data_IF_985597305431
#
_entry.id   IF_985597305431
#
_cell.length_a   1.000
_cell.length_b   1.000
_cell.length_c   1.000
_cell.angle_alpha   90.00
_cell.angle_beta   90.00
_cell.angle_gamma   90.00
#
_symmetry.space_group_name_H-M   'P 1'
#
loop_
_entity.id
_entity.type
_entity.pdbx_description
1 polymer ?
#
# COMPACT_ATOMS: atom_id res chain seq x y z
N UNK A 1 -8.72 11.31 -0.80
CA UNK A 1 -7.77 12.74 -1.47
C UNK A 1 -7.16 11.33 -2.52
N UNK A 2 -7.84 11.12 -3.71
CA UNK A 2 -8.44 10.48 -4.44
C UNK A 2 -7.67 10.87 -5.70
N UNK A 3 -6.41 10.47 -6.73
CA UNK A 3 -6.35 11.28 -7.71
C UNK A 3 -7.51 11.38 -8.79
N UNK A 4 -8.05 12.44 -9.95
CA UNK A 4 -8.82 12.08 -10.86
C UNK A 4 -8.13 11.53 -11.93
N UNK A 5 -8.52 10.60 -12.40
CA UNK A 5 -8.45 9.76 -13.25
C UNK A 5 -8.17 10.43 -14.68
N UNK A 6 -9.12 11.76 -14.90
CA UNK A 6 -9.02 12.79 -16.17
C UNK A 6 -8.05 13.91 -15.68
N UNK A 7 -7.43 13.75 -14.45
CA UNK A 7 -6.61 15.12 -14.14
C UNK A 7 -5.02 14.57 -14.25
N UNK A 8 -4.37 14.89 -15.46
CA UNK A 8 -3.14 14.23 -15.88
C UNK A 8 -1.74 14.80 -14.87
N UNK A 9 -2.01 16.57 -14.79
CA UNK A 9 -0.82 16.92 -14.06
C UNK A 9 -1.23 16.33 -12.93
N UNK A 10 -2.20 16.64 -11.83
CA UNK A 10 -2.38 16.20 -10.53
C UNK A 10 -2.00 14.49 -10.48
N UNK A 11 -1.74 13.75 -11.36
CA UNK A 11 -1.19 12.83 -11.62
C UNK A 11 0.31 12.36 -11.85
N UNK A 12 0.77 13.28 -12.37
CA UNK A 12 1.84 13.92 -12.71
C UNK A 12 2.58 14.52 -11.55
N UNK A 13 2.33 15.17 -10.71
CA UNK A 13 2.59 15.66 -9.70
C UNK A 13 2.48 14.84 -8.66
N UNK A 14 1.54 13.97 -8.72
CA UNK A 14 1.99 12.86 -7.08
C UNK A 14 2.72 11.94 -7.53
N UNK A 15 3.21 11.42 -8.54
CA UNK A 15 4.19 10.31 -8.80
C UNK A 15 5.52 11.01 -9.08
N UNK A 16 5.49 12.24 -8.96
CA UNK A 16 6.73 13.15 -9.08
C UNK A 16 7.28 13.73 -7.72
N UNK A 17 5.74 13.68 -6.75
CA UNK A 17 6.26 13.90 -5.38
C UNK A 17 6.82 13.07 -4.83
N UNK A 18 6.52 11.46 -5.09
CA UNK A 18 6.51 10.09 -4.52
C UNK A 18 7.50 10.00 -5.06
N UNK A 19 8.53 10.18 -6.10
CA UNK A 19 9.44 10.09 -6.80
C UNK A 19 10.65 10.45 -6.33
N UNK A 20 10.25 11.84 -5.90
CA UNK A 20 11.50 12.97 -4.76
C UNK A 20 11.23 12.05 -3.93
N UNK A 21 10.30 12.00 -2.97
CA UNK A 21 10.37 11.02 -1.34
C UNK A 21 11.53 10.07 -1.60
N UNK A 22 11.43 8.88 -2.17
CA UNK A 22 12.10 7.64 -2.05
C UNK A 22 13.47 8.48 -3.22
N UNK A 23 13.70 8.96 -3.53
CA UNK A 23 14.92 9.73 -4.36
C UNK A 23 16.29 10.01 -3.35
N UNK A 24 15.37 11.16 -2.49
CA UNK A 24 15.99 11.80 -1.40
C UNK A 24 16.55 10.75 -0.27
N UNK A 25 16.10 9.32 -0.04
CA UNK A 25 16.34 8.22 0.52
C UNK A 25 18.37 7.72 -0.02
N UNK A 26 18.03 7.76 -1.07
CA UNK A 26 19.34 7.72 -1.76
C UNK A 26 21.06 8.14 -1.50
N UNK A 27 20.29 9.78 -0.64
CA UNK A 27 21.71 10.32 0.19
C UNK A 27 22.07 10.11 0.92
N UNK A 28 20.70 9.03 1.67
CA UNK A 28 21.02 9.04 3.26
C UNK A 28 22.40 8.01 3.28
N UNK A 29 23.42 8.31 4.30
CA UNK A 29 24.63 7.80 4.99
C UNK A 29 24.36 6.70 5.86
N UNK A 30 24.72 5.31 5.37
CA UNK A 30 24.53 4.60 6.31
C UNK A 30 25.90 4.23 7.30
N UNK A 31 25.39 4.15 8.29
CA UNK A 31 26.98 3.76 9.56
C UNK A 31 27.49 2.43 8.98
N UNK A 32 27.28 1.67 9.40
CA UNK A 32 27.41 0.49 8.44
C UNK A 32 27.68 0.12 7.08
N UNK A 33 29.51 0.09 6.73
CA UNK A 33 30.06 0.23 5.48
C UNK A 33 29.74 -1.11 4.86
N UNK A 34 28.98 -2.11 5.18
CA UNK A 34 27.68 -3.09 4.28
C UNK A 34 27.47 -2.67 3.69
N UNK A 35 26.40 -2.18 4.02
CA UNK A 35 24.93 -1.31 4.02
C UNK A 35 25.01 -0.18 2.87
N UNK A 36 26.17 0.93 3.32
CA UNK A 36 26.85 1.73 2.25
C UNK A 36 26.89 1.15 0.96
N UNK A 37 28.00 0.62 1.13
CA UNK A 37 28.86 -0.31 -0.01
C UNK A 37 27.25 -1.44 -0.77
N UNK A 38 26.47 -1.52 -0.46
CA UNK A 38 25.61 -2.28 -1.05
C UNK A 38 24.89 -1.45 -1.90
N UNK A 39 24.42 -0.29 -1.41
CA UNK A 39 23.51 0.57 -2.00
C UNK A 39 24.51 1.44 -3.09
N UNK A 40 25.80 1.46 -2.73
CA UNK A 40 26.36 2.07 -3.93
C UNK A 40 26.39 1.29 -5.08
N UNK A 41 26.38 0.04 -4.84
CA UNK A 41 26.94 -1.12 -5.99
C UNK A 41 25.49 -1.39 -6.59
N UNK A 42 23.99 -1.33 -6.01
CA UNK A 42 22.74 -1.79 -6.56
C UNK A 42 21.44 -0.70 -5.63
N UNK A 43 21.73 0.78 -6.10
CA UNK A 43 20.49 1.00 -5.42
C UNK A 43 19.77 0.63 -5.95
N UNK A 44 18.51 0.51 -4.79
CA UNK A 44 17.03 0.32 -4.92
C UNK A 44 16.14 0.71 -4.35
N UNK A 45 14.82 1.54 -4.94
CA UNK A 45 13.88 2.54 -4.68
C UNK A 45 12.76 1.66 -4.75
N UNK A 46 12.01 2.30 -4.32
CA UNK A 46 10.38 1.60 -4.59
C UNK A 46 9.32 2.24 -4.70
N UNK A 47 8.55 3.10 -5.64
CA UNK A 47 7.03 3.87 -5.17
C UNK A 47 6.13 2.85 -5.96
N UNK A 48 4.92 2.62 -4.89
CA UNK A 48 3.81 2.21 -5.01
C UNK A 48 2.56 3.32 -5.00
N UNK A 49 1.67 2.28 -4.79
CA UNK A 49 0.29 3.39 -4.58
C UNK A 49 -0.26 2.27 -4.05
N UNK A 50 -1.48 3.41 -3.22
CA UNK A 50 -2.74 2.56 -2.92
C UNK A 50 -3.92 2.85 -3.83
N UNK A 51 -5.31 2.36 -3.51
CA UNK A 51 -6.03 2.29 -4.61
C UNK A 51 -6.27 2.39 -6.19
N UNK A 52 -5.61 1.64 -7.04
CA UNK A 52 -5.68 1.43 -7.85
C UNK A 52 -7.08 1.06 -8.52
N UNK A 53 -7.59 -0.06 -7.61
CA UNK A 53 -8.67 -0.46 -8.14
C UNK A 53 -9.94 0.58 -8.24
N UNK A 54 -9.83 1.66 -7.13
CA UNK A 54 -11.04 2.56 -6.94
C UNK A 54 -10.57 3.44 -8.39
N UNK A 55 -9.56 3.93 -8.72
CA UNK A 55 -8.89 4.69 -9.41
C UNK A 55 -9.48 3.91 -11.12
N UNK A 56 -9.52 2.54 -11.42
CA UNK A 56 -9.63 1.83 -12.33
C UNK A 56 -11.75 2.17 -12.48
N UNK A 57 -12.12 1.95 -11.41
CA UNK A 57 -13.42 1.74 -11.17
C UNK A 57 -14.01 3.34 -11.55
N UNK A 58 -13.21 4.32 -11.35
CA UNK A 58 -13.34 5.96 -11.64
C UNK A 58 -13.21 6.15 -12.95
N UNK A 59 -12.15 5.36 -13.41
CA UNK A 59 -11.84 5.69 -14.65
C UNK A 59 -12.50 5.16 -15.70
N UNK A 60 -12.87 4.07 -15.49
CA UNK A 60 -13.69 3.08 -16.72
C UNK A 60 -14.89 2.85 -16.26
N UNK A 61 -15.12 3.27 -14.90
CA UNK A 61 -16.83 2.58 -14.80
C UNK A 61 -17.21 1.22 -14.20
N UNK A 62 -18.58 1.39 -13.85
CA UNK A 62 -19.27 -0.21 -14.42
C UNK A 62 -19.08 -1.21 -15.06
N UNK A 63 -18.55 -0.79 -16.29
CA UNK A 63 -17.98 -1.86 -17.36
C UNK A 63 -16.76 -2.84 -17.33
N UNK A 64 -15.99 -1.70 -16.31
CA UNK A 64 -14.65 -2.05 -16.03
C UNK A 64 -14.85 -3.43 -15.09
N UNK A 65 -15.82 -2.88 -13.71
CA UNK A 65 -15.91 -3.80 -12.99
C UNK A 65 -16.48 -4.83 -12.97
N UNK A 66 -17.69 -5.16 -14.02
CA UNK A 66 -18.29 -6.47 -14.75
C UNK A 66 -17.09 -7.48 -15.06
N UNK A 67 -16.17 -6.39 -16.09
CA UNK A 67 -15.18 -7.24 -16.51
C UNK A 67 -13.80 -8.12 -15.88
N UNK A 68 -13.61 -7.14 -14.69
CA UNK A 68 -13.33 -7.75 -13.63
C UNK A 68 -13.28 -8.83 -12.81
N UNK A 69 -15.10 -8.43 -12.63
CA UNK A 69 -15.82 -9.28 -11.91
C UNK A 69 -15.88 -11.07 -12.10
N UNK A 70 -16.07 -11.17 -13.64
CA UNK A 70 -15.83 -11.87 -14.77
C UNK A 70 -14.47 -12.84 -14.84
N UNK A 71 -13.86 -12.73 -14.58
CA UNK A 71 -12.27 -13.11 -14.51
C UNK A 71 -11.45 -12.35 -15.49
N UNK A 72 -11.85 -11.38 -16.37
CA UNK A 72 -10.94 -10.42 -17.14
C UNK A 72 -10.59 -11.46 -18.78
N UNK A 73 -11.86 -11.68 -19.03
CA UNK A 73 -11.79 -12.77 -20.36
C UNK A 73 -11.09 -11.53 -21.46
N UNK A 74 -11.15 -12.83 -22.35
CA UNK A 74 -10.15 -11.89 -23.20
C UNK A 74 -10.93 -11.39 -24.61
N UNK A 75 -12.00 -10.71 -24.62
CA UNK A 75 -12.87 -9.65 -25.12
C UNK A 75 -12.61 -8.70 -26.06
N UNK A 76 -13.06 -8.39 -27.24
CA UNK A 76 -12.51 -7.29 -27.75
C UNK A 76 -12.34 -6.12 -26.78
N UNK A 77 -13.80 -5.86 -25.99
CA UNK A 77 -13.47 -4.99 -24.78
C UNK A 77 -12.65 -5.24 -23.70
N UNK A 78 -12.32 -6.55 -23.27
CA UNK A 78 -11.62 -6.53 -22.15
C UNK A 78 -10.10 -6.30 -22.60
N UNK A 79 -9.89 -6.67 -23.97
CA UNK A 79 -8.21 -5.88 -24.53
C UNK A 79 -8.26 -4.61 -24.59
N UNK A 80 -9.68 -3.72 -25.04
CA UNK A 80 -9.24 -1.96 -24.58
C UNK A 80 -8.92 -1.93 -23.24
N UNK A 81 -9.72 -2.81 -22.57
CA UNK A 81 -9.34 -2.27 -20.74
C UNK A 81 -7.89 -2.37 -20.41
N UNK A 82 -7.31 -3.67 -20.73
CA UNK A 82 -6.29 -3.86 -20.39
C UNK A 82 -5.49 -3.02 -21.14
N UNK A 83 -5.38 -2.50 -22.38
CA UNK A 83 -4.55 -1.32 -23.09
C UNK A 83 -4.02 -0.66 -22.20
N UNK A 84 -5.70 0.20 -21.81
CA UNK A 84 -5.85 1.16 -20.85
C UNK A 84 -5.15 1.28 -19.90
N UNK A 85 -5.75 0.38 -18.67
CA UNK A 85 -4.63 -0.06 -17.52
C UNK A 85 -3.09 0.23 -18.00
N UNK A 86 -2.33 -0.46 -19.44
CA UNK A 86 -1.32 -0.47 -19.27
C UNK A 86 -0.78 0.81 -19.91
N UNK A 87 -1.46 1.53 -20.19
CA UNK A 87 -0.90 3.17 -20.31
C UNK A 87 -1.31 4.08 -19.49
N UNK A 88 -2.00 3.83 -18.29
CA UNK A 88 -1.87 4.40 -17.17
C UNK A 88 -0.30 4.10 -16.58
N UNK A 89 -0.41 2.59 -16.19
CA UNK A 89 0.98 2.36 -15.06
C UNK A 89 1.97 2.42 -15.92
N UNK A 90 2.29 2.93 -17.23
CA UNK A 90 3.37 2.89 -18.51
C UNK A 90 3.93 4.12 -17.80
N UNK A 91 2.74 5.38 -18.12
CA UNK A 91 3.04 6.51 -18.03
C UNK A 91 3.60 6.93 -16.49
N UNK A 92 3.25 6.69 -15.47
CA UNK A 92 3.02 6.61 -13.98
C UNK A 92 4.36 6.06 -13.51
N UNK A 93 5.21 4.96 -14.45
CA UNK A 93 6.54 4.19 -14.15
C UNK A 93 7.09 5.15 -14.60
N UNK A 94 7.13 5.73 -16.30
CA UNK A 94 8.00 6.88 -16.52
C UNK A 94 8.21 7.54 -16.20
N UNK A 95 7.17 8.63 -15.55
CA UNK A 95 7.47 9.47 -14.12
C UNK A 95 8.35 9.55 -13.48
N UNK A 96 8.19 8.81 -12.65
CA UNK A 96 8.81 7.56 -11.77
C UNK A 96 10.33 7.71 -11.94
N UNK A 97 10.64 6.68 -13.27
CA UNK A 97 11.99 6.51 -13.38
C UNK A 97 12.50 7.88 -13.52
N UNK A 98 11.89 8.84 -14.68
CA UNK A 98 12.87 9.75 -15.21
C UNK A 98 12.96 10.58 -13.94
N UNK A 99 12.06 11.19 -12.96
CA UNK A 99 12.44 11.41 -11.66
C UNK A 99 13.31 11.24 -11.04
N UNK A 100 13.18 10.13 -10.48
CA UNK A 100 14.66 9.22 -9.22
C UNK A 100 15.42 9.98 -10.55
N UNK A 101 15.75 8.88 -11.16
CA UNK A 101 17.18 9.13 -12.62
C UNK A 101 17.73 10.26 -12.72
N UNK A 102 16.88 11.82 -12.92
CA UNK A 102 17.50 13.09 -13.05
C UNK A 102 17.83 13.38 -11.71
N UNK A 103 17.16 13.21 -10.40
CA UNK A 103 17.22 13.46 -8.81
C UNK A 103 18.89 13.04 -8.69
N UNK A 104 19.08 11.58 -9.16
CA UNK A 104 20.21 10.52 -9.22
C UNK A 104 21.81 11.62 -9.84
N UNK A 105 21.32 12.03 -11.17
CA UNK A 105 22.29 12.61 -12.13
C UNK A 105 22.76 13.89 -11.21
N UNK A 106 21.49 14.66 -10.77
CA UNK A 106 22.04 16.03 -10.28
C UNK A 106 22.94 15.74 -8.85
N UNK A 107 22.32 14.65 -8.09
CA UNK A 107 23.58 14.67 -6.87
C UNK A 107 25.02 13.47 -7.05
N UNK A 108 25.02 13.16 -8.58
CA UNK A 108 26.25 12.62 -8.90
C UNK A 108 25.79 10.63 -8.39
N UNK A 109 24.90 10.23 -8.12
CA UNK A 109 24.38 8.88 -7.77
C UNK A 109 23.84 8.05 -8.41
N UNK A 110 24.87 6.60 -8.53
CA UNK A 110 24.41 5.44 -9.61
C UNK A 110 23.04 5.82 -9.66
N UNK A 111 22.19 5.78 -10.89
CA UNK A 111 20.56 5.31 -11.11
C UNK A 111 20.35 4.01 -10.57
N UNK A 112 19.57 3.69 -9.98
CA UNK A 112 18.57 2.86 -9.46
C UNK A 112 17.78 1.74 -10.77
N UNK A 113 18.11 0.55 -11.44
CA UNK A 113 17.27 -0.13 -12.55
C UNK A 113 16.29 -0.47 -11.87
N UNK A 114 15.56 -0.37 -10.47
CA UNK A 114 14.11 -0.60 -10.08
C UNK A 114 14.00 0.63 -9.35
N UNK A 115 12.51 1.54 -9.92
CA UNK A 115 12.22 2.55 -9.30
C UNK A 115 10.86 2.09 -8.43
N UNK A 116 10.14 1.30 -9.06
CA UNK A 116 8.46 0.92 -8.65
C UNK A 116 8.72 -0.10 -8.14
N UNK A 117 7.75 -0.28 -7.16
CA UNK A 117 7.06 -1.87 -6.30
C UNK A 117 5.79 -1.81 -6.65
N UNK A 118 5.23 -3.09 -5.57
CA UNK A 118 4.14 -3.34 -5.56
C UNK A 118 4.06 -3.60 -4.30
N UNK A 119 3.50 -3.22 -3.13
CA UNK A 119 3.40 -3.04 -2.33
C UNK A 119 2.05 -3.39 -2.01
N UNK A 120 1.65 -4.27 -0.76
CA UNK A 120 0.50 -4.77 0.20
C UNK A 120 -0.64 -3.28 0.76
N UNK A 121 0.04 -2.72 1.01
CA UNK A 121 -0.39 -1.49 1.11
C UNK A 121 -2.19 -1.78 2.22
N UNK A 122 -1.89 -2.93 3.02
CA UNK A 122 -3.30 -3.37 3.40
C UNK A 122 -3.43 -1.70 4.72
N UNK A 123 -2.29 -1.73 5.17
CA UNK A 123 -2.46 -0.85 6.37
C UNK A 123 -2.65 0.98 6.33
N UNK A 124 -1.73 1.16 4.79
CA UNK A 124 -1.62 2.86 4.27
C UNK A 124 -3.11 2.60 4.01
N UNK A 125 -3.75 2.36 2.85
CA UNK A 125 -4.89 2.04 2.37
C UNK A 125 -5.86 3.05 3.49
N UNK A 126 -5.91 2.28 4.50
CA UNK A 126 -6.73 3.10 5.77
C UNK A 126 -7.43 4.45 5.91
N UNK A 127 -5.87 5.04 5.60
CA UNK A 127 -5.50 6.28 6.15
C UNK A 127 -6.27 7.05 4.71
N UNK A 128 -5.91 6.51 4.06
CA UNK A 128 -7.19 7.42 2.19
C UNK A 128 -8.39 6.96 2.48
N UNK A 129 -8.92 6.09 3.26
CA UNK A 129 -9.90 5.30 2.62
C UNK A 129 -10.24 4.62 1.17
N UNK A 130 -8.77 3.98 0.65
CA UNK A 130 -8.94 3.57 -0.79
C UNK A 130 -8.69 1.87 -0.90
N UNK A 131 -9.10 0.96 -1.83
CA UNK A 131 -8.30 -0.01 -1.99
C UNK A 131 -6.73 -0.72 -1.29
N UNK A 132 -6.50 -1.59 -1.40
CA UNK A 132 -5.21 -1.93 -0.77
C UNK A 132 -4.26 -2.27 -1.69
N UNK A 133 -3.59 -1.63 -2.08
CA UNK A 133 -2.36 -1.14 -3.34
C UNK A 133 -3.02 -1.55 -4.35
N UNK A 134 -2.77 -3.26 -5.21
CA UNK A 134 -3.56 -3.56 -6.20
C UNK A 134 -4.77 -4.41 -6.05
N UNK A 135 -5.29 -4.42 -5.52
CA UNK A 135 -6.30 -5.60 -4.39
C UNK A 135 -7.36 -4.92 -5.02
N UNK A 136 -8.60 -5.42 -5.10
CA UNK A 136 -9.75 -5.35 -4.81
C UNK A 136 -10.15 -5.29 -3.49
N UNK A 137 -11.35 -4.37 -3.11
CA UNK A 137 -11.60 -4.59 -1.54
C UNK A 137 -11.79 -5.90 -1.21
N UNK A 138 -11.99 -6.37 0.44
CA UNK A 138 -12.54 -8.00 -0.10
C UNK A 138 -13.63 -8.71 -0.21
N UNK A 139 -14.40 -7.39 0.61
CA UNK A 139 -15.70 -7.84 -0.03
C UNK A 139 -16.61 -6.25 0.46
N UNK A 140 -17.54 -6.41 -0.11
CA UNK A 140 -18.49 -5.21 0.36
C UNK A 140 -18.99 -4.66 1.64
N UNK A 141 -18.79 -5.97 2.56
CA UNK A 141 -18.89 -5.48 4.29
C UNK A 141 -18.00 -6.68 4.61
N UNK A 142 -17.35 -6.03 5.57
CA UNK A 142 -16.49 -6.58 6.07
C UNK A 142 -15.95 -6.30 7.97
N UNK A 143 -15.63 -7.16 8.73
CA UNK A 143 -15.46 -7.01 10.33
C UNK A 143 -13.68 -7.09 9.84
N UNK A 144 -13.31 -5.81 10.49
CA UNK A 144 -12.18 -5.82 10.70
C UNK A 144 -11.82 -5.69 12.13
N UNK A 145 -10.79 -6.59 12.30
CA UNK A 145 -9.96 -7.00 13.62
C UNK A 145 -8.66 -5.69 13.67
N UNK A 146 -8.29 -5.09 14.99
CA UNK A 146 -7.41 -4.09 15.15
C UNK A 146 -6.62 -4.54 16.14
N UNK A 147 -5.04 -4.77 16.29
CA UNK A 147 -4.91 -4.94 17.29
C UNK A 147 -4.21 -3.99 18.36
N UNK A 148 -4.82 -4.02 19.20
CA UNK A 148 -4.09 -2.79 20.27
C UNK A 148 -2.98 -3.78 20.98
N UNK A 149 -2.55 -2.78 22.04
CA UNK A 149 -1.66 -3.63 23.56
C UNK A 149 -2.40 -3.60 24.34
N UNK A 150 -2.35 -4.76 25.56
CA UNK A 150 -3.50 -4.27 26.64
C UNK A 150 -3.06 -3.21 27.15
N UNK A 151 -4.85 -2.61 27.62
CA UNK A 151 -4.92 -1.60 28.22
C UNK A 151 -4.81 -0.15 27.53
N UNK A 152 -4.41 -0.56 25.98
CA UNK A 152 -4.05 0.90 25.27
C UNK A 152 -5.68 1.87 25.30
N UNK A 153 -5.35 3.37 25.55
CA UNK A 153 -6.39 4.14 25.51
C UNK A 153 -7.29 4.12 25.11
N UNK A 154 -6.87 3.60 23.51
CA UNK A 154 -7.65 3.56 22.16
C UNK A 154 -9.06 2.45 22.53
N UNK A 155 -8.31 1.27 22.63
CA UNK A 155 -9.03 0.47 22.60
C UNK A 155 -10.14 0.40 24.36
N UNK A 156 -9.89 0.79 25.33
CA UNK A 156 -10.84 0.98 26.08
C UNK A 156 -11.60 1.65 25.62
N UNK A 157 -12.05 2.92 25.23
CA UNK A 157 -12.57 4.02 24.84
C UNK A 157 -13.52 3.30 23.55
N UNK A 158 -12.59 2.41 22.97
CA UNK A 158 -13.52 1.60 21.98
C UNK A 158 -14.89 0.62 22.92
N UNK A 159 -13.95 0.04 24.25
CA UNK A 159 -15.07 -0.70 24.81
C UNK A 159 -16.20 -0.04 25.55
N UNK A 160 -15.80 0.96 26.33
CA UNK A 160 -16.36 2.11 26.63
C UNK A 160 -18.04 2.30 25.30
N UNK A 161 -17.72 2.33 24.29
CA UNK A 161 -18.49 2.96 22.86
C UNK A 161 -19.63 1.37 22.86
N UNK A 162 -18.75 -0.24 23.27
CA UNK A 162 -19.70 -1.18 22.90
C UNK A 162 -18.87 -2.13 21.85
N UNK A 163 -17.76 -1.49 21.18
CA UNK A 163 -17.13 -2.53 20.33
C UNK A 163 -16.63 -4.06 21.49
N UNK A 164 -16.28 -4.79 20.89
CA UNK A 164 -16.00 -6.44 21.17
C UNK A 164 -14.89 -6.17 21.09
N UNK A 165 -14.26 -6.79 22.38
CA UNK A 165 -12.71 -7.02 22.90
C UNK A 165 -12.67 -8.53 23.16
N UNK A 166 -11.14 -8.86 21.98
CA UNK A 166 -10.89 -10.76 22.29
C UNK A 166 -9.09 -10.49 22.62
N UNK A 167 -9.02 -11.28 22.92
CA UNK A 167 -7.31 -11.52 23.14
C UNK A 167 -6.70 -11.82 21.47
N UNK A 168 -6.00 -11.60 21.44
CA UNK A 168 -4.97 -11.85 19.86
C UNK A 168 -4.32 -13.14 20.19
N UNK A 169 -4.83 -13.62 18.67
CA UNK A 169 -4.41 -15.37 18.74
C UNK A 169 -2.91 -15.78 18.70
N UNK A 170 -2.20 -14.23 19.20
CA UNK A 170 -0.53 -14.86 19.53
C UNK A 170 -0.40 -15.25 21.23
N UNK A 171 -2.07 -14.65 21.77
CA UNK A 171 -1.93 -14.79 23.60
C UNK A 171 -2.33 -16.20 23.80
N UNK A 172 -1.69 -17.39 24.31
CA UNK A 172 -1.95 -18.47 24.57
C UNK A 172 -1.76 -18.59 25.82
N UNK A 173 -2.79 -19.55 26.19
CA UNK A 173 -2.23 -20.48 27.84
C UNK A 173 -1.22 -21.28 27.67
N UNK A 174 -0.69 -21.80 28.80
CA UNK A 174 0.30 -22.93 28.99
C UNK A 174 0.18 -24.41 28.48
N UNK A 175 -0.66 -24.74 27.52
CA UNK A 175 -1.07 -25.75 27.10
C UNK A 175 -1.00 -25.20 25.02
N UNK A 176 -0.49 -24.06 25.10
CA UNK A 176 -0.86 -23.80 23.92
C UNK A 176 -2.41 -23.38 23.47
N UNK A 177 -3.34 -23.38 24.13
CA UNK A 177 -4.59 -23.17 23.86
C UNK A 177 -4.85 -21.53 23.38
N UNK A 178 -5.71 -21.51 22.96
CA UNK A 178 -6.20 -19.30 22.54
C UNK A 178 -6.85 -18.83 23.88
N UNK A 179 -6.49 -17.75 24.40
CA UNK A 179 -7.06 -17.10 25.30
C UNK A 179 -8.62 -17.17 25.05
N UNK A 180 -9.41 -16.97 25.82
CA UNK A 180 -11.24 -16.19 25.26
C UNK A 180 -11.34 -15.27 26.21
N UNK A 181 -10.44 -14.92 27.47
CA UNK A 181 -10.71 -13.67 28.00
C UNK A 181 -9.86 -12.76 27.89
N UNK A 182 -9.62 -11.92 27.62
CA UNK A 182 -8.97 -10.22 27.00
C UNK A 182 -8.22 -9.84 28.89
N UNK A 183 -9.00 -10.22 29.61
CA UNK A 183 -8.67 -9.48 30.62
C UNK A 183 -7.94 -10.54 31.62
N UNK A 184 -7.70 -11.86 30.97
CA UNK A 184 -6.72 -12.62 31.31
C UNK A 184 -5.41 -12.21 31.75
N UNK A 185 -4.75 -12.48 32.99
CA UNK A 185 -3.24 -11.98 33.22
C UNK A 185 -1.81 -12.05 32.31
N UNK A 186 -2.39 -13.00 31.42
CA UNK A 186 -1.70 -13.39 30.27
C UNK A 186 -1.70 -13.00 28.69
N UNK A 187 -2.95 -12.28 28.55
CA UNK A 187 -3.27 -11.42 27.30
C UNK A 187 -2.50 -10.28 27.82
N UNK A 188 -1.86 -10.08 26.59
CA UNK A 188 -0.68 -9.33 26.39
C UNK A 188 -1.13 -7.93 24.71
N UNK A 189 -2.30 -8.80 24.23
CA UNK A 189 -2.66 -7.49 23.16
C UNK A 189 -4.51 -8.20 23.17
N UNK A 190 -5.16 -6.64 22.52
CA UNK A 190 -6.05 -6.61 22.34
C UNK A 190 -6.87 -6.68 20.84
N UNK A 191 -7.53 -7.64 19.96
CA UNK A 191 -8.47 -7.41 18.98
C UNK A 191 -9.45 -6.74 19.48
N UNK A 192 -10.08 -5.51 18.71
CA UNK A 192 -11.29 -4.85 18.51
C UNK A 192 -11.20 -4.74 17.15
#
# INVERSE_FOLDING_TARGET
NQIDPLDINQQEDAFKAAALSVACLLNHRFEVERYRKSREWDPIVGVSFTGLFDFFVHAFGTPWLKWWEAGRPETKEGKDFKLKEATFLSRWRKIVNDTVWEYCDRHNIRRPSRCTTVQPAGTKSLLTGASPGWHPPKAQRFIRRITFRKNDPVALACMDYGYTIVPSQSDKDENGKLLDNPFDPKCTEWLV
#
